data_IF_978519354463
#
_entry.id   IF_978519354463
#
_cell.length_a   1.000
_cell.length_b   1.000
_cell.length_c   1.000
_cell.angle_alpha   90.00
_cell.angle_beta   90.00
_cell.angle_gamma   90.00
#
_symmetry.space_group_name_H-M   'P 1'
#
loop_
_entity.id
_entity.type
_entity.pdbx_description
1 polymer ?
#
# COMPACT_ATOMS: atom_id res chain seq x y z
N UNK A 1 -17.10 -7.38 5.07
CA UNK A 1 -15.44 -6.41 5.12
C UNK A 1 -14.34 -7.58 5.25
N UNK A 2 -13.58 -7.81 4.28
CA UNK A 2 -12.59 -8.83 3.58
C UNK A 2 -11.89 -7.86 5.03
N UNK A 3 -11.20 -9.37 5.47
CA UNK A 3 -10.17 -9.19 6.30
C UNK A 3 -9.14 -9.59 5.56
N UNK A 4 -8.11 -8.79 5.38
CA UNK A 4 -6.94 -9.29 4.70
C UNK A 4 -5.59 -10.07 5.33
N UNK A 5 -5.74 -11.17 5.05
CA UNK A 5 -4.96 -12.16 5.70
C UNK A 5 -3.21 -11.90 5.25
N UNK A 6 -2.61 -11.08 6.40
CA UNK A 6 -1.43 -10.71 6.37
C UNK A 6 -0.33 -11.72 7.21
N UNK A 7 0.61 -11.44 7.12
CA UNK A 7 1.39 -12.14 7.07
C UNK A 7 1.36 -12.47 8.70
N UNK A 8 1.19 -12.84 9.53
CA UNK A 8 0.63 -13.46 10.77
C UNK A 8 2.19 -12.53 11.78
N UNK A 9 3.35 -12.58 11.35
CA UNK A 9 4.33 -12.04 12.22
C UNK A 9 4.97 -10.62 12.22
N UNK A 10 4.18 -10.02 10.92
CA UNK A 10 3.71 -8.69 10.48
C UNK A 10 2.76 -7.77 11.63
N UNK A 11 3.37 -6.68 12.15
CA UNK A 11 2.28 -5.91 12.67
C UNK A 11 1.18 -5.77 11.43
N UNK A 12 -0.29 -5.39 11.69
CA UNK A 12 -0.95 -5.00 10.89
C UNK A 12 -1.10 -4.12 10.43
N UNK A 13 -1.17 -3.58 9.11
CA UNK A 13 -0.60 -2.13 8.79
C UNK A 13 -2.10 -1.25 9.02
N UNK A 14 -2.02 0.10 9.41
CA UNK A 14 -3.13 1.01 9.30
C UNK A 14 -2.92 1.57 8.08
N UNK A 15 -3.90 1.88 7.30
CA UNK A 15 -4.54 2.59 6.42
C UNK A 15 -4.57 4.33 6.87
N UNK A 16 -3.66 5.08 5.92
CA UNK A 16 -3.85 6.01 6.27
C UNK A 16 -5.38 6.94 5.96
N UNK A 17 -5.71 7.70 6.95
CA UNK A 17 -6.78 8.30 6.56
C UNK A 17 -6.97 8.87 5.24
N UNK A 18 -8.39 9.57 5.09
CA UNK A 18 -8.35 9.71 3.41
C UNK A 18 -7.62 9.02 2.17
N UNK A 19 -7.41 7.60 2.32
CA UNK A 19 -6.65 6.32 1.74
C UNK A 19 -6.54 4.78 1.68
N UNK A 20 -5.70 4.36 1.42
CA UNK A 20 -5.56 3.03 1.57
C UNK A 20 -3.91 2.52 1.69
N UNK A 21 -4.17 1.50 1.75
CA UNK A 21 -3.08 0.54 1.51
C UNK A 21 -3.01 -0.98 0.25
N UNK A 22 -2.17 -1.07 -0.43
CA UNK A 22 -2.55 -2.05 -1.36
C UNK A 22 -1.81 -3.26 -0.55
N UNK A 23 -1.93 -4.52 -0.24
CA UNK A 23 -0.77 -5.50 0.06
C UNK A 23 -0.80 -6.66 -0.93
N UNK A 24 0.96 -7.26 -0.91
CA UNK A 24 0.59 -8.40 -1.33
C UNK A 24 1.68 -9.42 -0.96
N UNK A 25 1.47 -10.86 -0.32
CA UNK A 25 2.65 -11.43 -0.09
C UNK A 25 3.50 -12.55 -0.88
N UNK A 26 4.78 -11.90 -1.02
CA UNK A 26 5.49 -12.82 -1.92
C UNK A 26 6.64 -13.25 -1.08
N UNK A 27 6.62 -14.88 -1.37
CA UNK A 27 8.03 -15.62 -0.76
C UNK A 27 8.02 -15.20 0.90
N UNK A 28 6.90 -15.02 1.79
CA UNK A 28 7.07 -14.50 3.04
C UNK A 28 7.33 -13.26 3.22
N UNK A 29 7.61 -12.55 2.31
CA UNK A 29 7.40 -11.09 2.69
C UNK A 29 6.31 -10.35 2.60
N UNK A 30 5.63 -9.61 3.17
CA UNK A 30 4.52 -8.69 2.81
C UNK A 30 4.89 -7.52 1.97
N UNK A 31 4.17 -7.56 1.10
CA UNK A 31 4.82 -5.68 0.34
C UNK A 31 3.20 -4.95 0.24
N UNK A 32 3.36 -3.64 0.80
CA UNK A 32 2.30 -3.15 1.31
C UNK A 32 2.65 -1.44 0.85
N UNK A 33 1.80 -1.06 -0.84
CA UNK A 33 1.89 0.42 -0.89
C UNK A 33 0.89 1.15 -0.44
N UNK A 34 1.33 2.00 0.36
CA UNK A 34 -0.17 3.02 0.95
C UNK A 34 -0.09 3.99 -0.55
N UNK A 35 -1.37 4.55 -0.37
CA UNK A 35 -2.15 5.34 -1.47
C UNK A 35 -3.15 6.63 -0.93
N UNK A 36 -2.88 7.38 -1.59
CA UNK A 36 -3.86 9.01 -0.91
C UNK A 36 -4.89 9.08 -1.81
N UNK A 37 -5.79 9.28 -1.63
CA UNK A 37 -7.19 9.73 -2.19
C UNK A 37 -7.10 11.36 -2.58
N UNK A 38 -7.31 11.24 -4.15
CA UNK A 38 -7.77 12.80 -4.27
C UNK A 38 -8.02 13.63 -3.34
N UNK A 39 -7.09 15.06 -3.92
CA UNK A 39 -7.28 16.12 -2.60
C UNK A 39 -6.81 16.10 -1.55
N UNK A 40 -5.29 14.87 -1.44
CA UNK A 40 -4.63 14.71 -0.40
C UNK A 40 -2.86 14.29 -1.11
N UNK A 41 -2.40 14.79 0.16
CA UNK A 41 -0.97 13.85 -0.37
C UNK A 41 -0.54 13.84 0.56
N UNK A 42 1.08 13.50 0.40
CA UNK A 42 1.57 12.59 1.58
C UNK A 42 2.54 13.26 2.19
N UNK A 43 2.05 13.56 3.74
CA UNK A 43 3.15 14.58 4.82
C UNK A 43 4.53 14.78 4.45
N UNK A 44 4.87 13.21 3.64
CA UNK A 44 6.78 13.29 3.52
C UNK A 44 7.07 13.10 2.03
N UNK A 45 8.03 13.36 1.57
CA UNK A 45 8.48 13.20 0.54
C UNK A 45 9.13 11.52 0.29
N UNK A 46 8.22 10.74 -1.03
CA UNK A 46 8.55 9.50 -0.62
C UNK A 46 8.25 9.15 -2.34
N UNK A 47 8.54 9.40 -3.63
CA UNK A 47 8.26 9.26 -4.92
C UNK A 47 9.29 8.00 -5.20
N UNK A 48 10.62 8.09 -4.46
CA UNK A 48 11.37 6.94 -4.57
C UNK A 48 10.98 5.34 -3.69
N UNK A 49 9.84 5.04 -2.90
CA UNK A 49 9.39 4.69 -1.49
C UNK A 49 8.05 4.48 -2.39
N UNK A 50 7.82 3.39 -3.26
CA UNK A 50 6.26 2.89 -3.39
C UNK A 50 6.07 2.51 -2.32
N UNK A 51 6.49 1.54 -1.80
CA UNK A 51 5.91 0.45 -0.91
C UNK A 51 7.10 -0.03 0.08
N UNK A 52 6.46 -0.55 1.21
CA UNK A 52 6.95 -0.68 2.86
C UNK A 52 6.79 -2.21 2.65
N UNK A 53 8.02 -3.16 3.35
CA UNK A 53 8.00 -4.22 3.13
C UNK A 53 7.96 -4.75 4.62
N UNK A 54 7.36 -5.84 4.78
CA UNK A 54 7.73 -6.37 6.52
C UNK A 54 8.19 -8.21 6.15
N UNK A 55 8.41 -8.47 6.68
CA UNK A 55 9.29 -10.04 6.43
C UNK A 55 10.93 -10.34 7.38
N UNK A 56 10.70 -12.04 6.93
CA UNK A 56 12.33 -12.46 7.92
C UNK A 56 13.61 -11.05 7.57
N UNK A 57 13.40 -10.77 6.44
CA UNK A 57 14.68 -9.76 6.02
C UNK A 57 14.61 -8.75 7.12
N UNK A 58 13.77 -7.88 7.31
CA UNK A 58 13.09 -6.86 8.26
C UNK A 58 13.07 -7.55 9.54
N UNK A 59 13.39 -8.20 10.13
CA UNK A 59 12.70 -9.00 11.79
C UNK A 59 11.60 -8.78 11.78
N UNK A 60 10.88 -8.75 10.84
CA UNK A 60 9.16 -8.81 11.34
C UNK A 60 8.55 -7.43 11.36
N UNK A 61 9.89 -6.50 11.09
CA UNK A 61 9.06 -4.72 11.04
C UNK A 61 8.76 -4.20 9.95
N UNK A 62 8.27 -3.19 9.83
CA UNK A 62 7.81 -2.69 8.27
C UNK A 62 8.99 -1.72 8.27
N UNK A 63 9.26 -1.53 7.23
CA UNK A 63 10.13 -0.49 6.77
C UNK A 63 10.37 0.79 6.65
N UNK A 64 9.06 1.70 7.20
CA UNK A 64 8.60 2.55 7.42
C UNK A 64 9.44 3.58 8.56
N UNK A 65 9.52 5.07 7.98
CA UNK A 65 10.26 5.86 8.58
C UNK A 65 9.20 6.26 9.76
N UNK A 66 7.78 6.09 9.79
CA UNK A 66 6.74 6.43 10.69
C UNK A 66 6.95 6.03 11.90
N UNK A 67 6.99 7.09 12.98
CA UNK A 67 6.77 6.13 14.32
C UNK A 67 5.32 5.52 14.30
N UNK A 68 5.21 4.58 15.72
CA UNK A 68 3.96 4.13 15.35
C UNK A 68 3.82 2.80 14.96
N UNK A 69 5.32 2.01 13.92
CA UNK A 69 5.24 0.65 13.25
C UNK A 69 4.39 0.25 12.42
N UNK A 70 3.09 0.15 12.78
CA UNK A 70 2.48 0.10 11.55
C UNK A 70 1.45 1.26 11.04
N UNK A 71 1.84 2.63 10.80
CA UNK A 71 1.64 3.60 10.25
C UNK A 71 2.74 3.39 9.26
N UNK A 72 1.84 3.30 7.95
CA UNK A 72 2.85 3.36 6.14
C UNK A 72 2.66 4.42 5.75
N UNK A 73 2.07 5.31 6.03
CA UNK A 73 1.53 6.67 5.31
C UNK A 73 0.95 7.66 6.35
N UNK A 74 1.10 8.93 5.94
CA UNK A 74 0.01 9.62 6.38
C UNK A 74 -0.48 10.82 5.52
N UNK A 75 -2.09 10.89 5.11
CA UNK A 75 -2.36 11.68 3.78
C UNK A 75 -3.01 13.35 4.71
N UNK A 76 -2.49 14.26 4.17
CA UNK A 76 -2.90 15.23 4.37
C UNK A 76 -3.56 16.35 3.10
N UNK A 77 -4.94 17.22 3.36
CA UNK A 77 -5.20 17.87 2.46
C UNK A 77 -4.04 18.80 1.93
N UNK A 78 -4.13 18.58 0.29
CA UNK A 78 -3.67 19.28 -0.65
C UNK A 78 -4.29 19.53 -2.13
N UNK A 79 -3.75 21.06 -2.35
CA UNK A 79 -4.72 20.86 -4.24
C UNK A 79 -2.93 20.25 -4.72
N UNK A 80 -2.70 20.02 -4.55
CA UNK A 80 -1.06 19.46 -5.43
C UNK A 80 -0.60 17.86 -4.76
N UNK A 81 -1.00 16.75 -5.32
CA UNK A 81 -0.01 15.68 -5.38
C UNK A 81 1.33 15.45 -5.85
N UNK A 82 2.12 16.09 -4.87
CA UNK A 82 3.35 16.00 -5.55
C UNK A 82 4.51 15.35 -4.39
N UNK A 83 4.30 14.60 -3.21
CA UNK A 83 5.33 14.05 -2.84
C UNK A 83 5.68 12.50 -2.89
N UNK A 84 4.08 11.64 -3.41
CA UNK A 84 4.63 10.64 -3.80
C UNK A 84 4.69 10.23 -5.37
N UNK A 85 5.37 9.19 -5.48
CA UNK A 85 4.74 8.92 -6.93
C UNK A 85 3.48 9.01 -7.81
N UNK A 86 3.66 8.76 -8.83
CA UNK A 86 2.02 9.54 -9.57
C UNK A 86 0.85 7.84 -9.50
N UNK A 87 1.43 7.14 -9.29
CA UNK A 87 0.99 5.63 -9.20
C UNK A 87 0.33 5.53 -7.52
N UNK A 88 1.63 6.22 -6.70
CA UNK A 88 0.69 6.31 -5.36
C UNK A 88 -0.55 7.02 -4.99
N UNK A 89 -1.08 7.44 -5.75
CA UNK A 89 -2.46 7.80 -5.42
C UNK A 89 -3.51 7.77 -6.65
N UNK A 90 -4.81 7.26 -5.77
CA UNK A 90 -5.87 6.83 -6.31
C UNK A 90 -6.39 8.04 -7.87
N UNK A 91 -6.67 7.58 -8.80
CA UNK A 91 -7.14 8.50 -9.84
C UNK A 91 -8.30 9.60 -9.55
N UNK A 92 -8.28 10.50 -10.14
CA UNK A 92 -9.06 11.54 -10.07
C UNK A 92 -10.58 11.67 -9.90
N UNK A 93 -11.12 10.35 -10.59
CA UNK A 93 -12.78 9.72 -10.50
C UNK A 93 -12.96 8.48 -9.84
N UNK A 94 -11.70 8.33 -8.58
CA UNK A 94 -11.52 7.63 -7.64
C UNK A 94 -12.00 7.66 -6.36
N UNK A 95 -11.40 6.70 -5.76
CA UNK A 95 -10.89 6.62 -3.87
C UNK A 95 -10.85 5.60 -3.06
N UNK A 96 -10.10 5.02 -2.22
CA UNK A 96 -10.35 3.61 -2.20
C UNK A 96 -11.22 3.19 -1.50
N UNK A 97 -12.16 3.86 -1.46
CA UNK A 97 -13.48 2.93 -1.13
C UNK A 97 -14.13 2.41 -2.66
N UNK A 98 -14.37 3.49 -3.48
CA UNK A 98 -14.48 3.24 -4.83
C UNK A 98 -13.84 2.02 -5.25
N UNK A 99 -12.26 2.09 -5.37
CA UNK A 99 -11.41 1.01 -5.96
C UNK A 99 -12.20 0.12 -5.33
N UNK A 100 -11.89 -0.42 -4.29
CA UNK A 100 -12.05 -1.66 -3.32
C UNK A 100 -13.82 -2.10 -3.78
N UNK A 101 -14.59 -1.23 -4.14
CA UNK A 101 -15.81 -1.83 -4.99
C UNK A 101 -15.88 -2.43 -5.65
N UNK A 102 -15.02 -1.85 -6.95
CA UNK A 102 -15.18 -1.84 -8.51
C UNK A 102 -13.64 -2.28 -9.09
N UNK A 103 -12.43 -2.31 -8.80
CA UNK A 103 -11.73 -2.10 -8.90
C UNK A 103 -10.19 -2.83 -8.48
N UNK A 104 -10.80 -3.45 -7.51
CA UNK A 104 -9.38 -3.62 -6.43
C UNK A 104 -8.51 -4.97 -7.39
N UNK A 105 -8.85 -5.89 -8.05
CA UNK A 105 -8.06 -6.48 -8.88
C UNK A 105 -7.27 -6.24 -10.04
N UNK A 106 -7.91 -4.77 -10.23
CA UNK A 106 -6.80 -4.09 -11.18
C UNK A 106 -5.72 -3.50 -10.37
N UNK A 107 -6.01 -3.05 -9.15
CA UNK A 107 -4.81 -2.09 -8.68
C UNK A 107 -3.62 -2.85 -7.94
N UNK A 108 -4.52 -4.15 -7.50
CA UNK A 108 -3.79 -5.01 -7.15
C UNK A 108 -3.03 -5.68 -8.38
N UNK A 109 -3.04 -5.80 -9.40
CA UNK A 109 -2.49 -6.49 -10.50
C UNK A 109 -0.94 -5.16 -11.13
N UNK A 110 -1.87 -3.99 -10.84
CA UNK A 110 -0.97 -2.28 -10.89
C UNK A 110 0.21 -2.66 -9.63
N UNK A 111 0.11 -3.08 -8.97
CA UNK A 111 0.78 -3.41 -7.86
C UNK A 111 2.25 -4.07 -8.07
N UNK A 112 1.34 -5.21 -8.35
CA UNK A 112 2.40 -6.53 -8.83
C UNK A 112 3.19 -5.94 -10.11
N UNK A 113 2.56 -5.68 -10.83
CA UNK A 113 3.56 -5.11 -12.10
C UNK A 113 5.10 -4.00 -11.44
N UNK A 114 4.58 -3.19 -11.06
CA UNK A 114 5.69 -2.20 -10.37
C UNK A 114 6.50 -3.26 -9.24
N UNK A 115 6.22 -3.93 -8.42
CA UNK A 115 7.03 -4.72 -8.02
C UNK A 115 8.27 -5.67 -8.89
N UNK A 116 7.43 -5.79 -10.25
CA UNK A 116 8.24 -7.13 -11.07
C UNK A 116 9.47 -5.55 -11.79
N UNK A 117 8.75 -4.92 -12.18
CA UNK A 117 9.71 -3.78 -12.97
C UNK A 117 10.76 -3.37 -11.64
N UNK A 118 10.77 -3.99 -10.03
CA UNK A 118 11.93 -3.68 -9.65
C UNK A 118 12.00 -5.25 -9.08
N UNK A 119 12.28 -6.27 -10.05
CA UNK A 119 13.06 -7.09 -10.08
C UNK A 119 12.47 -8.20 -9.29
N UNK A 120 11.41 -8.16 -8.84
CA UNK A 120 10.58 -8.94 -7.64
C UNK A 120 10.03 -9.80 -8.62
N UNK A 121 9.97 -11.36 -8.09
CA UNK A 121 9.41 -12.41 -8.63
C UNK A 121 8.04 -12.67 -8.19
N UNK A 122 6.82 -12.09 -9.39
CA UNK A 122 5.76 -12.18 -8.32
C UNK A 122 4.57 -12.83 -9.20
N UNK A 123 5.27 -13.95 -9.64
CA UNK A 123 4.58 -15.00 -10.14
C UNK A 123 3.78 -16.12 -9.06
N UNK A 124 4.33 -16.08 -7.64
CA UNK A 124 4.37 -16.88 -6.89
C UNK A 124 3.42 -15.97 -5.51
N UNK A 125 2.76 -15.13 -5.85
CA UNK A 125 1.94 -14.01 -4.45
C UNK A 125 1.12 -14.85 -3.98
N UNK A 126 0.48 -15.12 -2.73
CA UNK A 126 -0.41 -15.46 -1.91
C UNK A 126 -1.36 -14.49 -2.49
N UNK A 127 -2.72 -15.04 -3.67
CA UNK A 127 -3.48 -14.78 -3.97
C UNK A 127 -4.82 -14.26 -3.03
N UNK A 128 -4.52 -15.65 -1.49
CA UNK A 128 -5.39 -15.07 -0.72
C UNK A 128 -5.08 -14.08 0.21
N UNK A 129 -4.23 -13.50 0.46
CA UNK A 129 -3.43 -12.72 0.95
C UNK A 129 -3.51 -11.30 0.20
N UNK A 130 -3.50 -11.04 -0.46
CA UNK A 130 -3.57 -10.14 -1.22
C UNK A 130 -4.92 -8.76 -1.13
N UNK A 131 -4.86 -7.79 -0.87
CA UNK A 131 -6.12 -6.99 -0.77
C UNK A 131 -5.59 -5.76 -0.68
N UNK A 132 -6.35 -4.71 -0.51
CA UNK A 132 -6.64 -3.44 -0.31
C UNK A 132 -7.61 -2.88 0.61
N UNK A 133 -6.90 -2.30 1.40
CA UNK A 133 -7.62 -2.01 3.33
C UNK A 133 -7.53 -0.45 2.74
N UNK A 134 -9.11 0.45 3.07
CA UNK A 134 -9.10 1.59 3.36
C UNK A 134 -9.32 2.59 4.51
N UNK A 135 -8.55 3.46 4.73
CA UNK A 135 -8.69 4.75 5.99
C UNK A 135 -9.99 5.57 6.11
N UNK A 136 -10.26 4.97 7.18
CA UNK A 136 -11.61 6.26 7.53
C UNK A 136 -11.42 7.41 8.40
#
# INVERSE_FOLDING_TARGET
MKVCNHLPQCPQPFAPKNGGIVCVTISKTEYCKPMCNKGYDFSFLRRSRLYETCGSTTGFTWTTQLTGEQTLAVCEPSEKAVSGAASAYFPDNSSCLHTLAYSEPEQLNTFLEELAEQGIDTSNHDKEADCLICGY
#
